data_IF_990717420487
#
_entry.id   IF_990717420487
#
_cell.length_a   1.000
_cell.length_b   1.000
_cell.length_c   1.000
_cell.angle_alpha   90.00
_cell.angle_beta   90.00
_cell.angle_gamma   90.00
#
_symmetry.space_group_name_H-M   'P 1'
#
loop_
_entity.id
_entity.type
_entity.pdbx_description
1 polymer ?
#
# COMPACT_ATOMS: atom_id res chain seq x y z
N UNK A 1 -4.97 -12.72 37.72
CA UNK A 1 -5.22 -11.14 37.33
C UNK A 1 -4.26 -10.44 38.83
N UNK A 2 -3.07 -9.81 38.24
CA UNK A 2 -2.57 -9.06 39.57
C UNK A 2 -2.98 -7.64 39.72
N UNK A 3 -3.45 -7.33 39.18
CA UNK A 3 -3.69 -5.88 39.15
C UNK A 3 -5.34 -5.45 38.22
N UNK A 4 -6.13 -4.67 38.44
CA UNK A 4 -7.21 -4.02 37.65
C UNK A 4 -7.78 -3.27 37.81
N UNK A 5 -8.16 -1.66 36.97
CA UNK A 5 -8.71 -0.64 36.94
C UNK A 5 -9.15 -0.72 35.73
N UNK A 6 -10.99 0.14 35.82
CA UNK A 6 -11.59 0.24 34.95
C UNK A 6 -11.47 -0.80 33.37
N UNK A 7 -11.02 -2.28 33.71
CA UNK A 7 -10.66 -3.31 32.42
C UNK A 7 -12.34 -3.20 31.88
N UNK A 8 -13.42 -3.21 32.89
CA UNK A 8 -14.91 -2.95 32.20
C UNK A 8 -15.19 -2.02 31.47
N UNK A 9 -14.28 -0.73 31.43
CA UNK A 9 -15.12 0.41 30.58
C UNK A 9 -14.56 0.44 29.33
N UNK A 10 -15.41 0.81 28.28
CA UNK A 10 -15.73 1.07 27.01
C UNK A 10 -14.41 2.41 26.95
N UNK A 11 -13.06 2.19 25.69
CA UNK A 11 -11.74 3.29 25.98
C UNK A 11 -11.88 2.85 24.39
N UNK A 12 -11.62 4.53 23.76
CA UNK A 12 -11.05 4.52 22.37
C UNK A 12 -9.12 4.32 22.74
N UNK A 13 -8.70 2.80 22.07
CA UNK A 13 -7.37 2.24 22.02
C UNK A 13 -6.25 3.45 21.73
N UNK A 14 -6.73 4.58 20.66
CA UNK A 14 -6.14 5.14 20.30
C UNK A 14 -4.66 4.90 19.56
N UNK A 15 -3.26 4.81 19.31
CA UNK A 15 -2.32 4.12 18.93
C UNK A 15 -2.03 2.68 19.58
N UNK A 16 -2.05 2.48 20.57
CA UNK A 16 -1.96 0.82 21.16
C UNK A 16 -2.64 -0.03 20.04
N UNK A 17 -4.08 0.38 19.46
CA UNK A 17 -4.49 -0.43 17.83
C UNK A 17 -3.29 -0.74 17.32
N UNK A 18 -2.31 -0.28 16.82
CA UNK A 18 -1.41 -0.63 16.01
C UNK A 18 -1.01 -1.89 16.94
N UNK A 19 -0.69 -1.93 17.85
CA UNK A 19 -0.24 -3.52 18.38
C UNK A 19 -1.16 -4.70 17.90
N UNK A 20 -2.15 -4.54 18.37
CA UNK A 20 -3.29 -4.86 17.83
C UNK A 20 -3.38 -5.79 16.22
N UNK A 21 -2.69 -4.91 15.50
CA UNK A 21 -3.01 -4.77 14.01
C UNK A 21 -1.45 -5.48 13.59
N UNK A 22 -0.63 -4.86 14.69
CA UNK A 22 0.59 -5.87 14.59
C UNK A 22 0.59 -7.02 14.77
N UNK A 23 -0.03 -7.78 15.38
CA UNK A 23 -0.50 -9.19 15.83
C UNK A 23 -1.01 -9.55 14.89
N UNK A 24 -2.04 -9.20 14.30
CA UNK A 24 -3.05 -9.74 13.44
C UNK A 24 -2.20 -10.17 11.90
N UNK A 25 -1.02 -9.00 11.81
CA UNK A 25 -0.75 -9.27 10.21
C UNK A 25 0.68 -10.28 10.59
N UNK A 26 1.25 -10.01 11.32
CA UNK A 26 1.84 -11.08 11.76
C UNK A 26 1.48 -12.91 11.89
N UNK A 27 0.39 -12.94 12.60
CA UNK A 27 -0.32 -14.18 12.07
C UNK A 27 -0.75 -14.30 11.21
N UNK A 28 -1.47 -13.32 10.29
CA UNK A 28 -2.25 -13.48 9.05
C UNK A 28 -1.04 -13.77 7.59
N UNK A 29 -0.50 -12.81 7.72
CA UNK A 29 0.60 -12.46 6.82
C UNK A 29 2.12 -13.16 6.28
N UNK A 30 2.78 -13.77 8.13
CA UNK A 30 3.74 -14.24 8.44
C UNK A 30 4.97 -13.29 8.37
N UNK A 31 5.98 -13.14 8.95
CA UNK A 31 7.23 -13.08 9.16
C UNK A 31 7.74 -12.24 7.85
N UNK A 32 8.02 -12.96 6.65
CA UNK A 32 8.29 -12.96 5.62
C UNK A 32 7.64 -12.05 4.71
N UNK A 33 6.35 -11.09 5.45
CA UNK A 33 5.91 -10.63 4.29
C UNK A 33 6.65 -9.73 3.65
N UNK A 34 6.24 -9.42 2.45
CA UNK A 34 6.65 -8.45 1.39
C UNK A 34 5.67 -7.23 1.22
N UNK A 35 5.67 -6.23 1.45
CA UNK A 35 5.01 -5.16 0.42
C UNK A 35 5.85 -4.40 -0.97
N UNK A 36 4.92 -4.85 -1.58
CA UNK A 36 5.72 -4.27 -2.78
C UNK A 36 4.27 -3.62 -3.93
N UNK A 37 5.33 -2.36 -4.82
CA UNK A 37 5.33 -1.79 -5.52
C UNK A 37 5.65 -2.03 -7.02
N UNK A 38 4.98 -2.76 -8.46
CA UNK A 38 5.33 -3.20 -9.31
C UNK A 38 4.90 -2.14 -10.49
N UNK A 39 5.79 -1.69 -11.37
CA UNK A 39 5.83 -1.88 -12.82
C UNK A 39 5.48 -2.50 -14.53
N UNK A 40 4.97 -2.18 -14.96
CA UNK A 40 4.58 -3.65 -15.94
C UNK A 40 4.57 -2.65 -17.20
N UNK A 41 4.77 -3.48 -17.92
CA UNK A 41 4.63 -2.98 -19.70
C UNK A 41 3.60 -3.81 -20.43
N UNK A 42 2.48 -3.54 -20.93
CA UNK A 42 1.36 -4.12 -21.76
C UNK A 42 1.89 -5.01 -23.30
N UNK A 43 2.78 -4.76 -23.49
CA UNK A 43 3.58 -5.17 -24.91
C UNK A 43 5.47 -5.49 -24.62
N UNK A 44 6.08 -6.34 -25.18
CA UNK A 44 7.25 -6.46 -25.30
C UNK A 44 7.87 -5.27 -25.91
N UNK A 45 8.99 -4.49 -25.07
CA UNK A 45 9.93 -3.48 -25.93
C UNK A 45 10.41 -3.72 -27.17
N UNK A 46 10.41 -3.21 -27.99
CA UNK A 46 10.84 -3.05 -29.58
C UNK A 46 11.73 -2.19 -29.12
N UNK A 47 13.21 -2.45 -29.74
CA UNK A 47 13.74 -1.33 -29.98
C UNK A 47 13.90 -0.55 -28.57
N UNK A 48 13.81 1.19 -29.19
CA UNK A 48 13.74 2.41 -28.03
C UNK A 48 12.48 2.58 -28.07
N UNK A 49 11.25 2.06 -28.34
CA UNK A 49 9.99 2.17 -28.31
C UNK A 49 9.28 0.95 -27.57
N UNK A 50 8.75 1.95 -26.58
CA UNK A 50 7.31 0.60 -26.30
C UNK A 50 6.22 1.09 -26.69
N UNK A 51 5.57 0.09 -28.00
CA UNK A 51 4.16 0.51 -28.36
C UNK A 51 2.92 -0.47 -27.31
N UNK A 52 3.34 0.36 -26.26
CA UNK A 52 2.13 0.17 -25.40
C UNK A 52 2.19 0.83 -24.05
N UNK A 53 1.50 0.58 -22.88
CA UNK A 53 1.33 0.90 -21.86
C UNK A 53 2.33 0.69 -20.95
N UNK A 54 2.14 1.28 -19.79
CA UNK A 54 3.16 1.31 -18.38
C UNK A 54 1.87 0.92 -17.45
N UNK A 55 2.03 -0.16 -16.58
CA UNK A 55 0.80 -0.24 -15.57
C UNK A 55 1.80 -0.57 -14.37
N UNK A 56 1.58 0.82 -13.45
CA UNK A 56 1.76 1.09 -12.35
C UNK A 56 1.12 0.42 -11.18
N UNK A 57 1.58 -0.85 -10.69
CA UNK A 57 0.39 -1.66 -9.58
C UNK A 57 0.82 -0.99 -8.59
N UNK A 58 0.03 -0.66 -7.32
CA UNK A 58 0.44 -0.43 -6.21
C UNK A 58 -0.12 -0.97 -4.76
N UNK A 59 0.95 -1.84 -4.41
CA UNK A 59 1.06 -3.20 -2.98
C UNK A 59 0.92 -1.69 -1.79
N UNK A 60 0.00 -1.19 -1.69
CA UNK A 60 -0.04 -0.09 -0.86
C UNK A 60 1.39 -0.34 0.34
N UNK A 61 2.92 0.18 -0.73
CA UNK A 61 4.05 0.22 0.25
C UNK A 61 4.07 1.42 0.75
N UNK A 62 4.50 1.45 2.17
CA UNK A 62 4.59 3.17 2.75
C UNK A 62 5.73 3.33 2.67
N UNK A 63 6.75 3.10 2.31
CA UNK A 63 8.25 3.39 2.63
C UNK A 63 8.61 3.60 1.00
N UNK A 64 8.02 3.12 -0.55
CA UNK A 64 8.30 2.92 -1.34
C UNK A 64 8.95 4.94 -1.38
N UNK A 65 10.08 4.90 -2.07
CA UNK A 65 10.78 5.77 -2.22
C UNK A 65 12.01 6.64 -2.84
N UNK A 66 12.81 7.02 -2.95
CA UNK A 66 13.49 7.82 -4.24
C UNK A 66 14.19 6.65 -5.16
N UNK A 67 15.14 6.18 -3.71
CA UNK A 67 16.01 5.23 -4.84
C UNK A 67 14.87 3.86 -5.56
N UNK A 68 13.51 3.64 -5.13
CA UNK A 68 12.41 2.89 -5.46
C UNK A 68 12.53 3.28 -6.73
N UNK A 69 11.99 4.71 -6.72
CA UNK A 69 11.27 5.53 -7.88
C UNK A 69 12.76 5.51 -9.14
N UNK A 70 14.03 5.63 -9.14
CA UNK A 70 15.22 5.72 -9.47
C UNK A 70 15.03 3.84 -9.89
N UNK A 71 15.04 3.45 -9.79
CA UNK A 71 15.28 1.79 -10.11
C UNK A 71 14.21 1.28 -10.92
N UNK A 72 13.12 2.04 -11.10
CA UNK A 72 11.53 1.88 -11.80
C UNK A 72 12.15 2.60 -13.13
N UNK A 73 12.72 3.88 -13.22
CA UNK A 73 13.30 4.85 -14.52
C UNK A 73 14.67 3.89 -14.65
N UNK A 74 15.62 3.42 -14.41
CA UNK A 74 16.67 2.56 -14.77
C UNK A 74 16.30 1.64 -15.48
N UNK A 75 15.48 0.76 -14.82
CA UNK A 75 15.35 -0.30 -16.20
C UNK A 75 14.67 -0.35 -17.06
N UNK A 76 13.44 0.54 -17.44
CA UNK A 76 13.47 1.16 -18.64
C UNK A 76 15.05 1.81 -19.36
N UNK A 77 15.58 3.02 -18.85
CA UNK A 77 16.66 3.02 -19.59
C UNK A 77 17.68 1.87 -19.75
N UNK A 78 18.16 0.71 -19.40
CA UNK A 78 18.68 -0.03 -19.37
C UNK A 78 18.37 -0.89 -20.45
N UNK A 79 16.88 -1.00 -20.68
CA UNK A 79 16.25 -1.80 -21.57
C UNK A 79 16.14 -0.88 -23.07
N UNK A 80 17.01 0.46 -22.85
CA UNK A 80 16.91 1.24 -24.08
C UNK A 80 15.75 2.18 -24.44
N UNK A 81 14.88 2.10 -23.50
CA UNK A 81 13.25 2.48 -24.15
C UNK A 81 13.38 4.38 -23.92
N UNK A 82 13.48 4.72 -25.17
CA UNK A 82 13.63 6.33 -25.32
C UNK A 82 12.01 6.96 -25.21
N UNK A 83 11.06 6.24 -25.57
CA UNK A 83 9.67 6.64 -26.49
C UNK A 83 8.88 5.66 -25.65
N UNK A 84 7.50 5.65 -25.02
CA UNK A 84 6.69 5.03 -24.97
C UNK A 84 5.46 5.51 -25.21
N UNK A 85 4.82 5.33 -26.27
CA UNK A 85 3.49 5.98 -27.03
C UNK A 85 1.80 5.45 -26.47
N UNK A 86 1.69 4.75 -25.44
CA UNK A 86 0.81 4.31 -24.50
C UNK A 86 0.84 4.86 -23.43
N UNK A 87 -0.61 4.96 -22.75
CA UNK A 87 -0.54 5.33 -21.32
C UNK A 87 0.27 4.74 -19.87
N UNK A 88 0.49 5.78 -19.27
CA UNK A 88 0.40 5.24 -17.83
C UNK A 88 -0.45 4.98 -16.89
N UNK A 89 -0.88 3.79 -16.46
CA UNK A 89 -1.76 3.38 -15.84
C UNK A 89 -2.01 3.09 -14.55
N UNK A 90 -2.67 3.62 -13.80
CA UNK A 90 -2.01 3.28 -12.45
C UNK A 90 -3.34 2.44 -11.97
N UNK A 91 -2.23 1.29 -11.21
CA UNK A 91 -3.61 0.30 -10.49
C UNK A 91 -3.34 0.23 -9.12
N UNK A 92 -4.16 0.94 -8.89
CA UNK A 92 -4.49 1.34 -7.20
C UNK A 92 -5.87 0.20 -6.72
N UNK A 93 -6.23 -0.76 -7.33
CA UNK A 93 -7.83 -1.54 -7.43
C UNK A 93 -7.28 -2.49 -5.61
N UNK A 94 -6.35 -2.50 -5.16
CA UNK A 94 -5.66 -3.47 -3.83
C UNK A 94 -7.01 -2.95 -2.85
N UNK A 95 -6.99 -1.84 -2.57
CA UNK A 95 -8.16 -1.20 -1.90
C UNK A 95 -9.28 -0.39 -2.83
N UNK A 96 -10.13 0.63 -1.95
CA UNK A 96 -11.04 1.28 -1.82
C UNK A 96 -10.66 2.56 -2.26
N UNK A 97 -11.28 3.55 -2.93
CA UNK A 97 -11.08 4.93 -3.04
C UNK A 97 -10.76 6.03 -1.60
N UNK A 98 -11.19 5.18 -0.34
CA UNK A 98 -11.05 5.94 1.09
C UNK A 98 -10.03 6.34 1.02
N UNK A 99 -9.30 7.71 1.06
CA UNK A 99 -8.26 8.52 1.16
C UNK A 99 -7.96 8.71 2.86
N UNK A 100 -8.99 8.35 3.64
CA UNK A 100 -8.32 9.04 5.05
C UNK A 100 -9.04 7.78 5.89
N UNK A 101 -8.50 7.48 6.76
CA UNK A 101 -8.95 6.13 8.22
C UNK A 101 -10.22 6.41 8.19
N UNK A 102 -11.61 5.25 8.67
CA UNK A 102 -12.63 5.62 8.74
C UNK A 102 -13.04 5.97 10.48
N UNK A 103 -11.86 5.56 10.86
CA UNK A 103 -11.78 5.98 12.49
C UNK A 103 -11.24 7.66 12.99
N UNK A 104 -10.39 8.15 11.30
CA UNK A 104 -9.66 9.11 11.75
C UNK A 104 -10.72 10.70 11.78
N UNK A 105 -10.63 11.56 13.17
CA UNK A 105 -11.49 12.53 13.36
C UNK A 105 -10.56 13.77 11.96
N UNK A 106 -11.20 15.07 11.62
CA UNK A 106 -11.17 16.36 10.56
C UNK A 106 -10.11 16.91 11.06
N UNK A 107 -9.06 16.88 12.02
CA UNK A 107 -7.83 17.47 12.75
C UNK A 107 -6.89 16.17 12.41
N UNK A 108 -6.98 15.67 11.96
CA UNK A 108 -6.00 14.22 11.43
C UNK A 108 -5.00 14.86 10.29
N UNK A 109 -3.79 15.63 10.42
CA UNK A 109 -3.45 15.88 9.67
C UNK A 109 -2.36 14.44 8.87
N UNK A 110 -3.05 13.19 8.60
CA UNK A 110 -2.48 12.01 7.99
C UNK A 110 -2.04 12.02 6.38
N UNK A 111 -1.18 11.43 6.26
CA UNK A 111 -1.11 11.32 4.86
C UNK A 111 -2.22 10.34 4.19
N UNK A 112 -2.72 10.42 2.33
CA UNK A 112 -3.58 9.59 1.77
C UNK A 112 -3.50 8.65 1.79
N UNK A 113 -4.58 7.81 1.90
CA UNK A 113 -4.07 6.15 1.78
C UNK A 113 -4.63 5.83 0.75
N UNK A 114 -3.85 5.37 -0.28
CA UNK A 114 -3.45 4.82 -1.66
C UNK A 114 -2.42 4.03 -1.64
N UNK A 115 -2.73 2.85 -2.91
CA UNK A 115 -1.27 1.66 -2.85
C UNK A 115 -0.54 2.14 -3.58
N UNK A 116 -0.77 3.18 -4.15
CA UNK A 116 0.73 3.81 -5.42
C UNK A 116 1.14 5.15 -4.51
N UNK A 117 2.17 5.08 -3.20
CA UNK A 117 3.17 6.25 -2.56
C UNK A 117 4.34 6.25 -2.67
N UNK A 118 4.57 8.37 -3.25
CA UNK A 118 6.16 7.91 -2.94
C UNK A 118 6.36 8.83 -1.60
N UNK A 119 7.07 8.24 -0.91
CA UNK A 119 7.54 9.01 -0.10
C UNK A 119 6.09 9.76 0.77
N UNK A 120 5.47 8.80 1.46
CA UNK A 120 4.33 8.62 1.87
C UNK A 120 3.37 9.67 1.20
N UNK A 121 3.61 10.49 0.11
CA UNK A 121 2.14 10.79 -0.55
C UNK A 121 1.51 10.52 -1.50
N UNK A 122 0.14 10.69 -2.07
CA UNK A 122 -0.32 10.73 -3.12
C UNK A 122 0.60 11.09 -4.22
N UNK A 123 1.78 11.53 -5.00
CA UNK A 123 2.56 12.30 -5.98
C UNK A 123 3.09 10.96 -6.86
N UNK A 124 3.24 9.81 -6.43
CA UNK A 124 3.86 9.02 -7.17
C UNK A 124 4.18 9.15 -8.05
N UNK A 125 2.75 9.48 -9.29
CA UNK A 125 2.42 9.67 -10.85
C UNK A 125 3.16 10.78 -11.43
N UNK A 126 3.16 11.92 -10.56
CA UNK A 126 4.06 12.77 -10.45
C UNK A 126 5.35 12.87 -10.63
N UNK A 127 5.95 12.19 -9.79
CA UNK A 127 7.56 12.44 -9.87
C UNK A 127 8.00 10.77 -10.39
N UNK A 128 7.19 10.27 -11.13
CA UNK A 128 7.93 9.10 -12.07
C UNK A 128 7.45 9.33 -13.51
N UNK A 129 6.76 10.82 -13.57
CA UNK A 129 6.63 11.22 -14.79
C UNK A 129 8.01 12.24 -15.10
N UNK A 130 8.35 13.43 -13.85
CA UNK A 130 9.56 14.02 -14.20
C UNK A 130 10.60 12.91 -14.11
N UNK A 131 10.98 12.21 -13.46
CA UNK A 131 11.98 11.05 -13.50
C UNK A 131 12.21 10.28 -15.11
N UNK A 132 11.43 10.36 -15.49
CA UNK A 132 11.10 9.70 -16.93
C UNK A 132 11.66 11.04 -17.85
N UNK A 133 10.86 12.02 -17.52
CA UNK A 133 11.62 13.38 -18.44
C UNK A 133 13.39 13.45 -18.33
N UNK A 134 13.51 12.98 -17.23
CA UNK A 134 15.32 13.70 -16.87
C UNK A 134 15.63 12.32 -17.25
N UNK A 135 15.23 11.50 -17.67
CA UNK A 135 16.08 10.21 -17.78
C UNK A 135 15.95 9.98 -19.55
N UNK A 136 15.57 11.46 -20.44
CA UNK A 136 15.14 11.41 -21.63
C UNK A 136 14.40 10.30 -22.31
N UNK A 137 13.25 9.93 -21.12
CA UNK A 137 12.35 8.82 -21.71
C UNK A 137 10.89 9.76 -21.63
N UNK A 138 10.54 9.57 -22.91
CA UNK A 138 9.30 11.13 -23.28
C UNK A 138 8.04 9.70 -23.49
N UNK A 139 6.78 9.94 -22.50
CA UNK A 139 5.57 9.33 -22.44
C UNK A 139 4.63 10.47 -23.37
N UNK A 140 4.27 9.61 -24.47
CA UNK A 140 2.97 10.30 -25.06
C UNK A 140 1.79 10.03 -25.05
N UNK A 141 1.37 9.24 -24.19
CA UNK A 141 0.25 8.85 -23.53
C UNK A 141 -0.37 9.57 -22.36
N UNK A 142 -1.71 8.94 -21.79
CA UNK A 142 -2.08 10.12 -20.46
C UNK A 142 -1.75 8.92 -19.31
N UNK A 143 -1.91 9.91 -18.25
CA UNK A 143 -1.82 9.20 -16.81
C UNK A 143 -3.08 9.34 -16.37
N UNK A 144 -3.57 7.74 -16.19
CA UNK A 144 -4.87 7.22 -16.12
C UNK A 144 -4.96 6.57 -14.93
N UNK A 145 -6.34 6.42 -14.38
CA UNK A 145 -6.32 5.05 -13.47
C UNK A 145 -7.16 3.76 -13.98
N UNK A 146 -6.66 2.43 -13.77
CA UNK A 146 -6.52 1.65 -14.49
C UNK A 146 -6.59 0.38 -13.43
N UNK A 147 -6.61 -0.71 -14.45
CA UNK A 147 -5.95 -2.08 -13.48
C UNK A 147 -5.16 -2.56 -14.55
N UNK A 148 -4.24 -3.99 -14.08
CA UNK A 148 -3.38 -4.40 -14.42
C UNK A 148 -4.05 -5.32 -16.09
N UNK A 149 -3.70 -5.19 -17.17
CA UNK A 149 -4.42 -6.19 -17.85
C UNK A 149 -3.29 -7.68 -17.67
N UNK A 150 -4.56 -8.53 -18.61
CA UNK A 150 -3.47 -9.99 -17.99
C UNK A 150 -2.72 -9.76 -19.47
N UNK A 151 -1.67 -10.84 -18.93
CA UNK A 151 -0.20 -10.80 -19.95
C UNK A 151 0.42 -9.47 -19.86
N UNK A 152 0.05 -8.81 -19.12
CA UNK A 152 1.00 -7.66 -18.99
C UNK A 152 2.73 -8.43 -18.53
N UNK A 153 3.66 -8.04 -18.78
CA UNK A 153 5.16 -8.07 -18.54
C UNK A 153 5.62 -7.31 -17.33
N UNK A 154 5.82 -8.09 -16.44
CA UNK A 154 6.80 -7.51 -15.09
C UNK A 154 8.01 -7.06 -15.81
N UNK A 155 8.22 -5.76 -15.18
CA UNK A 155 9.43 -5.23 -15.48
C UNK A 155 10.38 -4.95 -14.70
N UNK A 156 9.63 -4.58 -13.43
CA UNK A 156 10.11 -4.13 -11.97
C UNK A 156 9.84 -4.10 -10.68
N UNK A 157 9.94 -5.03 -9.59
CA UNK A 157 9.15 -4.97 -8.70
C UNK A 157 10.35 -4.45 -7.29
N UNK A 158 9.79 -3.61 -6.49
CA UNK A 158 10.46 -3.21 -5.37
C UNK A 158 9.48 -3.68 -4.20
N UNK A 159 10.54 -4.29 -2.94
CA UNK A 159 10.32 -4.68 -2.07
C UNK A 159 10.61 -4.20 -0.59
N UNK A 160 9.51 -3.87 0.21
CA UNK A 160 9.98 -3.34 1.61
C UNK A 160 9.08 -4.56 2.66
N UNK A 161 10.25 -5.32 3.63
CA UNK A 161 9.42 -6.48 4.78
C UNK A 161 8.76 -5.51 5.49
N UNK A 162 7.69 -6.77 6.37
CA UNK A 162 6.96 -6.22 7.06
C UNK A 162 7.70 -5.71 7.95
N UNK A 163 8.76 -6.51 8.80
CA UNK A 163 9.58 -5.74 9.99
C UNK A 163 9.78 -4.29 9.60
N UNK A 164 10.41 -3.70 8.19
CA UNK A 164 10.50 -2.66 8.23
C UNK A 164 9.34 -1.47 7.98
N UNK A 165 8.73 -2.13 7.86
CA UNK A 165 7.06 -1.45 8.12
C UNK A 165 6.77 -1.15 10.06
N UNK A 166 6.35 -2.26 10.39
CA UNK A 166 6.74 -3.05 11.75
C UNK A 166 7.05 -1.56 12.70
N UNK A 167 8.37 -1.52 12.12
CA UNK A 167 9.65 -0.59 13.12
C UNK A 167 9.26 0.68 13.19
N UNK A 168 8.95 1.60 11.98
CA UNK A 168 8.40 3.10 12.11
C UNK A 168 6.93 2.78 12.83
N UNK A 169 5.86 2.01 12.44
CA UNK A 169 4.63 2.01 13.17
C UNK A 169 4.28 1.68 14.63
N UNK A 170 5.08 0.71 15.38
CA UNK A 170 5.24 0.42 16.62
C UNK A 170 6.10 1.42 17.23
N UNK A 171 7.51 2.24 16.72
CA UNK A 171 8.12 3.28 17.29
C UNK A 171 7.75 4.59 17.44
N UNK A 172 7.35 4.80 16.45
CA UNK A 172 7.11 6.26 16.09
C UNK A 172 5.36 6.67 15.88
N UNK A 173 4.91 5.39 16.32
CA UNK A 173 3.80 5.65 15.95
C UNK A 173 3.46 5.87 14.84
N UNK A 174 3.89 5.38 13.48
CA UNK A 174 3.11 6.26 12.24
C UNK A 174 2.09 5.35 11.47
N UNK A 175 1.37 6.49 11.44
CA UNK A 175 -0.41 6.02 11.32
C UNK A 175 -0.31 5.12 9.65
N UNK A 176 0.80 6.17 9.00
CA UNK A 176 0.22 5.90 7.72
C UNK A 176 1.06 3.89 7.50
N UNK A 177 1.80 3.74 7.98
CA UNK A 177 2.41 2.30 8.44
C UNK A 177 1.41 1.45 8.69
N UNK A 178 0.69 1.95 9.83
CA UNK A 178 -0.68 1.05 10.01
C UNK A 178 -1.73 0.58 9.29
N UNK A 179 -2.23 1.55 8.43
CA UNK A 179 -2.95 1.49 7.68
C UNK A 179 -2.83 0.97 6.59
N UNK A 180 -1.26 1.25 6.02
CA UNK A 180 -0.66 0.42 4.85
C UNK A 180 -0.87 -1.03 5.69
N UNK A 181 -0.57 -1.53 6.45
CA UNK A 181 -0.77 -3.62 7.05
C UNK A 181 -2.01 -3.25 7.54
N UNK A 182 -2.65 -2.55 7.66
CA UNK A 182 -4.41 -2.67 7.83
C UNK A 182 -4.69 -3.29 6.12
N UNK A 183 -4.78 -2.10 5.42
CA UNK A 183 -5.10 -2.89 3.88
C UNK A 183 -4.48 -4.39 3.53
N UNK A 184 -3.19 -4.17 4.17
CA UNK A 184 -2.81 -5.61 3.29
C UNK A 184 -3.79 -6.56 4.24
N UNK A 185 -4.25 -7.11 5.34
CA UNK A 185 -5.19 -7.79 5.61
C UNK A 185 -6.57 -7.88 5.21
N UNK A 186 -7.24 -6.69 4.47
CA UNK A 186 -8.28 -6.92 3.83
C UNK A 186 -7.99 -7.31 2.14
N UNK A 187 -6.54 -7.11 1.82
CA UNK A 187 -6.35 -7.70 0.74
C UNK A 187 -6.34 -9.37 0.84
N UNK A 188 -6.54 -9.79 2.01
CA UNK A 188 -6.35 -11.43 1.98
C UNK A 188 -8.18 -11.87 1.08
N UNK A 189 -9.12 -11.16 1.52
CA UNK A 189 -10.45 -10.78 1.17
C UNK A 189 -10.56 -11.18 -0.25
N UNK A 190 -8.90 -10.99 -1.66
CA UNK A 190 -9.00 -11.42 -2.63
C UNK A 190 -9.89 -10.44 -3.30
N UNK A 191 -10.56 -9.09 -2.82
CA UNK A 191 -11.50 -8.21 -3.71
C UNK A 191 -10.43 -7.35 -4.77
N UNK A 192 -11.19 -6.96 -5.63
CA UNK A 192 -10.14 -5.72 -5.80
C UNK A 192 -11.48 -4.56 -4.96
N UNK A 193 -10.67 -3.37 -5.09
CA UNK A 193 -11.24 -2.41 -3.94
C UNK A 193 -11.64 -2.80 -2.58
N UNK A 194 -10.55 -3.95 -2.13
CA UNK A 194 -10.63 -4.14 -1.01
C UNK A 194 -11.11 -2.84 0.49
N UNK A 195 -11.90 -3.16 2.01
CA UNK A 195 -12.73 -1.86 2.41
C UNK A 195 -11.82 -2.12 3.80
N UNK A 196 -11.92 -1.22 4.97
CA UNK A 196 -11.37 -1.19 5.77
C UNK A 196 -12.38 -2.53 6.40
N UNK A 197 -13.51 -2.62 6.44
CA UNK A 197 -14.57 -3.71 6.57
C UNK A 197 -13.80 -5.16 6.59
N UNK A 198 -12.85 -5.32 5.86
CA UNK A 198 -12.42 -6.45 4.81
C UNK A 198 -11.57 -7.06 6.18
N UNK A 199 -10.36 -5.58 6.30
CA UNK A 199 -9.39 -5.74 7.60
C UNK A 199 -10.01 -5.98 8.87
N UNK A 200 -11.10 -4.86 9.37
CA UNK A 200 -11.58 -5.40 10.52
C UNK A 200 -11.96 -6.69 10.45
N UNK A 201 -12.92 -7.43 9.96
CA UNK A 201 -13.13 -8.88 9.92
C UNK A 201 -11.83 -10.05 9.97
N UNK A 202 -10.40 -9.48 9.58
CA UNK A 202 -9.50 -10.02 10.07
C UNK A 202 -8.74 -10.18 11.87
N UNK A 203 -8.83 -8.67 11.80
CA UNK A 203 -8.72 -8.45 13.30
C UNK A 203 -9.81 -8.82 14.44
N UNK A 204 -10.87 -8.94 13.40
CA UNK A 204 -12.14 -9.47 14.96
C UNK A 204 -12.09 -10.96 15.11
N UNK A 205 -11.34 -11.66 14.30
CA UNK A 205 -10.89 -13.36 14.16
C UNK A 205 -9.61 -13.03 15.03
N UNK A 206 -8.75 -12.66 15.27
CA UNK A 206 -7.27 -12.52 16.05
C UNK A 206 -8.05 -12.46 17.54
N UNK A 207 -9.02 -11.33 17.30
CA UNK A 207 -9.66 -11.24 18.92
C UNK A 207 -10.48 -12.38 19.49
N UNK A 208 -10.77 -13.17 18.62
CA UNK A 208 -11.81 -14.17 19.24
C UNK A 208 -11.01 -15.34 19.56
N UNK A 209 -9.74 -15.30 18.84
CA UNK A 209 -8.79 -16.48 19.52
C UNK A 209 -8.63 -16.26 20.32
N UNK A 210 -8.18 -15.29 20.65
CA UNK A 210 -7.41 -14.51 21.93
C UNK A 210 -8.78 -14.82 23.28
N UNK A 211 -10.39 -15.35 23.12
CA UNK A 211 -10.98 -15.49 23.76
C UNK A 211 -11.83 -14.67 23.94
N UNK A 212 -11.83 -13.08 23.11
CA UNK A 212 -12.48 -12.29 23.77
C UNK A 212 -13.57 -12.50 22.89
N UNK A 213 -14.57 -11.45 22.60
CA UNK A 213 -15.76 -11.71 22.04
C UNK A 213 -15.73 -10.09 21.04
N UNK A 214 -15.87 -10.75 19.72
CA UNK A 214 -15.72 -9.79 19.11
C UNK A 214 -16.76 -8.26 18.61
N UNK A 215 -17.49 -8.86 19.45
CA UNK A 215 -19.60 -8.10 19.59
C UNK A 215 -18.76 -7.11 20.38
N UNK A 216 -17.49 -6.99 21.17
CA UNK A 216 -17.27 -5.98 22.08
C UNK A 216 -16.34 -4.96 22.06
N UNK A 217 -16.45 -5.41 20.64
CA UNK A 217 -15.01 -4.26 19.83
C UNK A 217 -15.43 -3.97 18.79
N UNK A 218 -15.02 -2.58 18.10
CA UNK A 218 -15.23 -1.82 17.19
C UNK A 218 -13.85 -1.45 16.55
N UNK A 219 -13.60 -2.26 15.70
CA UNK A 219 -12.51 -2.15 14.70
C UNK A 219 -12.68 -0.64 13.01
N UNK A 220 -12.06 0.18 13.82
CA UNK A 220 -12.88 1.35 12.80
C UNK A 220 -11.30 1.33 11.40
N UNK A 221 -10.19 1.24 12.17
CA UNK A 221 -8.45 1.33 11.33
C UNK A 221 -7.84 0.81 11.95
N UNK A 222 -6.49 1.22 11.26
CA UNK A 222 -5.43 0.16 11.54
C UNK A 222 -4.70 0.80 13.13
N UNK A 223 -4.76 2.23 12.72
CA UNK A 223 -3.92 3.54 13.57
C UNK A 223 -4.59 3.39 14.85
N UNK A 224 -5.71 3.28 15.07
CA UNK A 224 -6.46 4.12 16.66
C UNK A 224 -7.56 5.00 16.91
#
# INVERSE_FOLDING_TARGET
MLYAHGHQQRMRPASSMKVITAVTALDKLGGDYQFSTQLYSTVAPTDSVLQGSLVARGGFDPLFGRDDLRAFVEVLRQRGIRRITGDLVLDVSMKDTTSLGWGWCWEDKNKPLTPLLYRGNDSWADHFYEHLGRAGITLEGKIQRGTLPRGAQLLVERKHSIDQVLHPMLKDSNNLCAEAMFYQLAALSKRAYATYKDAAAQVQRVIAQCGLQPSDYLVADGSG
#
